data_IF_294360983805
#
_entry.id   IF_294360983805
#
_cell.length_a   1.000
_cell.length_b   1.000
_cell.length_c   1.000
_cell.angle_alpha   90.00
_cell.angle_beta   90.00
_cell.angle_gamma   90.00
#
_symmetry.space_group_name_H-M   'P 1'
#
loop_
_entity.id
_entity.type
_entity.pdbx_description
1 polymer ?
#
# COMPACT_ATOMS: atom_id res chain seq x y z
N UNK A 1 2.33 6.56 3.13
CA UNK A 1 1.83 7.76 4.00
C UNK A 1 0.07 7.18 3.83
N UNK A 2 -0.78 7.38 5.03
CA UNK A 2 -2.00 7.14 5.52
C UNK A 2 -3.26 7.50 4.98
N UNK A 3 -3.07 9.08 3.96
CA UNK A 3 -3.79 9.28 3.57
C UNK A 3 -3.14 10.30 2.32
N UNK A 4 -3.77 10.29 1.03
CA UNK A 4 -3.02 10.60 -0.23
C UNK A 4 -3.67 12.14 -0.31
N UNK A 5 -2.37 12.98 -0.33
CA UNK A 5 -2.64 14.48 -0.12
C UNK A 5 -2.11 15.50 -1.61
N UNK A 6 -2.85 15.70 -2.48
CA UNK A 6 -2.24 16.14 -3.37
C UNK A 6 -3.17 17.38 -4.03
N UNK A 7 -2.82 18.46 -5.03
CA UNK A 7 -3.80 19.73 -5.76
C UNK A 7 -4.14 19.20 -7.12
N UNK A 8 -5.25 19.27 -7.48
CA UNK A 8 -5.48 19.04 -8.95
C UNK A 8 -6.54 20.06 -9.33
N UNK A 9 -7.08 20.03 -10.58
CA UNK A 9 -8.34 20.70 -10.76
C UNK A 9 -9.70 20.46 -10.62
N UNK A 10 -10.47 21.44 -10.04
CA UNK A 10 -11.46 20.70 -9.41
C UNK A 10 -12.38 20.50 -11.01
N UNK A 11 -12.83 19.16 -10.71
CA UNK A 11 -14.01 18.74 -11.33
C UNK A 11 -15.12 18.92 -11.80
N UNK A 12 -15.66 19.87 -10.76
CA UNK A 12 -16.61 20.82 -11.06
C UNK A 12 -16.21 22.69 -12.16
N UNK A 13 -15.11 22.70 -12.06
CA UNK A 13 -14.78 23.76 -12.34
C UNK A 13 -13.29 23.89 -12.72
N UNK A 14 -12.86 23.26 -14.38
CA UNK A 14 -11.61 22.84 -14.73
C UNK A 14 -10.89 24.58 -14.79
N UNK A 15 -11.14 25.79 -14.22
CA UNK A 15 -10.16 27.29 -14.17
C UNK A 15 -9.74 27.27 -12.23
N UNK A 16 -10.38 26.58 -11.46
CA UNK A 16 -10.06 26.28 -9.97
C UNK A 16 -9.32 25.00 -9.66
N UNK A 17 -8.00 25.08 -8.93
CA UNK A 17 -7.23 24.09 -8.41
C UNK A 17 -8.05 23.83 -6.97
N UNK A 18 -8.16 22.51 -6.32
CA UNK A 18 -8.37 22.53 -5.21
C UNK A 18 -7.33 21.43 -4.44
N UNK A 19 -7.54 21.23 -3.08
CA UNK A 19 -6.75 20.41 -2.47
C UNK A 19 -7.60 18.93 -2.08
N UNK A 20 -7.38 17.92 -2.72
CA UNK A 20 -7.42 16.54 -2.91
C UNK A 20 -7.33 15.80 -1.40
N UNK A 21 -8.06 14.97 -0.64
CA UNK A 21 -7.80 14.18 0.51
C UNK A 21 -8.52 12.91 -0.02
N UNK A 22 -7.75 11.64 -0.55
CA UNK A 22 -8.09 10.05 -1.00
C UNK A 22 -7.58 9.02 -0.43
N UNK A 23 -8.18 7.68 -0.45
CA UNK A 23 -7.32 6.91 0.33
C UNK A 23 -5.87 6.57 -0.24
N UNK A 24 -4.99 6.01 0.84
CA UNK A 24 -3.78 5.50 0.09
C UNK A 24 -3.56 4.21 -0.84
N UNK A 25 -2.51 4.44 -1.74
CA UNK A 25 -2.18 3.33 -2.64
C UNK A 25 -1.89 2.31 -1.55
N UNK A 26 -2.56 0.56 -1.58
CA UNK A 26 -2.18 -0.40 -1.27
C UNK A 26 -0.97 -1.22 -1.50
N UNK A 27 0.20 -0.15 -2.59
CA UNK A 27 0.60 -0.97 -2.97
C UNK A 27 0.82 -2.10 -4.29
N UNK A 28 1.08 -3.38 -4.28
CA UNK A 28 0.90 -4.06 -5.63
C UNK A 28 -0.35 -4.62 -6.13
N UNK A 29 -1.56 -4.12 -5.34
CA UNK A 29 -2.87 -4.78 -4.76
C UNK A 29 -3.86 -4.47 -5.11
N UNK A 30 -5.18 -4.47 -4.75
CA UNK A 30 -6.75 -3.71 -5.14
C UNK A 30 -6.76 -4.42 -4.02
N UNK A 31 -7.87 -3.71 -3.05
CA UNK A 31 -8.89 -3.98 -2.12
C UNK A 31 -9.02 -5.65 -1.34
N UNK A 32 -9.48 -5.26 -2.58
CA UNK A 32 -9.89 -7.10 -2.77
C UNK A 32 -9.35 -8.28 -2.75
N UNK A 33 -7.85 -8.06 -3.21
CA UNK A 33 -7.25 -9.22 -3.22
C UNK A 33 -6.85 -9.07 -1.44
N UNK A 34 -6.19 -8.52 -0.91
CA UNK A 34 -6.05 -8.46 0.54
C UNK A 34 -7.36 -8.63 1.30
N UNK A 35 -8.06 -8.39 1.14
CA UNK A 35 -9.39 -9.15 1.78
C UNK A 35 -9.32 -10.59 1.63
N UNK A 36 -8.87 -11.04 0.59
CA UNK A 36 -8.85 -12.70 0.75
C UNK A 36 -7.98 -13.64 2.23
N UNK A 37 -7.12 -12.48 2.24
CA UNK A 37 -6.15 -13.01 4.18
C UNK A 37 -5.20 -13.93 3.42
N UNK A 38 -4.19 -14.42 4.68
CA UNK A 38 -2.86 -14.74 4.49
C UNK A 38 -3.35 -16.77 3.72
N UNK A 39 -4.22 -16.55 3.63
CA UNK A 39 -4.74 -18.41 2.83
C UNK A 39 -4.42 -18.11 1.27
N UNK A 40 -4.43 -16.50 0.58
CA UNK A 40 -4.20 -16.51 -0.59
C UNK A 40 -3.15 -16.89 -1.00
N UNK A 41 -2.45 -17.39 -2.07
CA UNK A 41 -1.19 -17.33 -2.54
C UNK A 41 -0.63 -16.18 -2.81
N UNK A 42 -1.74 -15.14 -3.41
CA UNK A 42 -1.08 -13.44 -3.24
C UNK A 42 -0.55 -12.95 -2.62
N UNK A 43 -1.66 -13.09 -1.65
CA UNK A 43 -1.29 -12.27 -0.23
C UNK A 43 -0.23 -13.15 0.58
N UNK A 44 0.05 -14.43 0.90
CA UNK A 44 1.53 -14.93 1.40
C UNK A 44 2.30 -14.64 0.56
N UNK A 45 2.69 -14.38 -0.78
CA UNK A 45 3.57 -14.38 -1.16
C UNK A 45 3.74 -12.59 -1.21
N UNK A 46 3.45 -12.31 -1.68
CA UNK A 46 3.12 -10.43 -0.94
C UNK A 46 4.04 -10.14 0.16
N UNK A 47 3.35 -10.76 1.25
CA UNK A 47 4.26 -11.01 2.73
C UNK A 47 5.68 -11.15 2.53
N UNK A 48 5.67 -12.60 1.92
CA UNK A 48 7.47 -12.65 1.94
C UNK A 48 8.37 -11.62 1.23
N UNK A 49 7.92 -11.17 0.00
CA UNK A 49 8.75 -10.07 -0.45
C UNK A 49 9.03 -9.07 0.60
N UNK A 50 7.67 -8.74 1.17
CA UNK A 50 8.05 -7.62 2.08
C UNK A 50 9.19 -8.35 3.39
N UNK A 51 9.03 -9.12 3.90
CA UNK A 51 9.82 -10.11 4.81
C UNK A 51 11.51 -9.93 3.99
N UNK A 52 11.56 -10.82 3.05
CA UNK A 52 12.94 -10.53 2.05
C UNK A 52 13.77 -9.43 1.68
N UNK A 53 12.34 -8.38 1.89
CA UNK A 53 13.03 -6.84 1.21
C UNK A 53 13.22 -6.20 2.84
N UNK A 54 12.83 -6.43 3.38
CA UNK A 54 13.05 -5.79 5.11
C UNK A 54 14.54 -6.38 5.38
N UNK A 55 14.92 -8.24 5.46
CA UNK A 55 15.95 -8.70 5.60
C UNK A 55 17.21 -8.18 4.59
N UNK A 56 16.94 -7.52 3.58
CA UNK A 56 18.23 -6.91 2.52
C UNK A 56 18.73 -5.72 3.00
N UNK A 57 17.74 -5.15 3.97
CA UNK A 57 17.82 -3.90 4.30
C UNK A 57 18.34 -3.82 5.63
N UNK A 58 18.18 -5.51 6.02
CA UNK A 58 19.59 -5.17 7.51
C UNK A 58 18.84 -5.79 8.49
N UNK A 59 17.02 -6.36 8.29
CA UNK A 59 16.40 -6.46 9.57
C UNK A 59 16.76 -8.26 10.09
N UNK A 60 17.05 -8.31 11.54
CA UNK A 60 16.74 -9.66 11.81
C UNK A 60 15.46 -10.37 11.38
N UNK A 61 15.77 -11.82 10.33
CA UNK A 61 14.70 -12.70 10.15
C UNK A 61 14.07 -12.89 10.92
N UNK A 62 13.76 -13.50 12.22
CA UNK A 62 12.77 -13.36 13.51
C UNK A 62 11.99 -11.98 13.51
N UNK A 63 12.52 -10.86 13.50
CA UNK A 63 11.96 -9.87 13.97
C UNK A 63 11.00 -9.67 12.36
N UNK A 64 11.57 -9.79 11.43
CA UNK A 64 11.07 -9.67 9.93
C UNK A 64 9.73 -10.60 9.89
N UNK A 65 9.88 -11.53 10.40
CA UNK A 65 8.54 -12.31 9.80
C UNK A 65 7.42 -12.29 11.03
N UNK A 66 7.66 -12.08 11.53
CA UNK A 66 6.85 -11.99 13.36
C UNK A 66 5.58 -11.31 12.13
N UNK A 67 4.57 -12.16 12.54
CA UNK A 67 3.05 -11.80 12.43
C UNK A 67 2.28 -11.35 13.11
#
# INVERSE_FOLDING_TARGET
MLITIFVDIDDKNNSRRVLYLDQPSLGLFDRDLLLKGMNDTSVSAYFDLMVKSAVLLGAQKDTAHRQ
#
